data_IF_935388583910
#
_entry.id   IF_935388583910
#
_cell.length_a   1.000
_cell.length_b   1.000
_cell.length_c   1.000
_cell.angle_alpha   90.00
_cell.angle_beta   90.00
_cell.angle_gamma   90.00
#
_symmetry.space_group_name_H-M   'P 1'
#
loop_
_entity.id
_entity.type
_entity.pdbx_description
1 polymer ?
#
# COMPACT_ATOMS: atom_id res chain seq x y z
N UNK A 1 -2.10 -14.58 2.17
CA UNK A 1 -1.29 -13.24 1.94
C UNK A 1 -2.73 -12.58 2.31
N UNK A 2 -3.72 -11.98 2.82
CA UNK A 2 -4.83 -11.75 3.19
C UNK A 2 -4.88 -10.70 4.84
N UNK A 3 -3.99 -11.67 5.53
CA UNK A 3 -3.65 -11.91 6.85
C UNK A 3 -2.51 -10.39 7.26
N UNK A 4 -1.97 -9.69 6.38
CA UNK A 4 -0.75 -8.57 6.66
C UNK A 4 -1.57 -7.32 6.83
N UNK A 5 -3.18 -7.44 5.93
CA UNK A 5 -3.34 -5.63 6.00
C UNK A 5 -4.43 -5.32 6.96
N UNK A 6 -4.47 -6.38 8.38
CA UNK A 6 -5.08 -6.20 9.58
C UNK A 6 -3.99 -6.01 10.88
N UNK A 7 -2.84 -6.21 10.35
CA UNK A 7 -2.05 -5.89 11.46
C UNK A 7 -0.95 -4.81 11.11
N UNK A 8 -1.09 -4.44 10.19
CA UNK A 8 -0.54 -2.76 9.87
C UNK A 8 -1.47 -1.61 10.09
N UNK A 9 -3.46 -1.98 10.26
CA UNK A 9 -3.86 -1.32 10.47
C UNK A 9 -3.55 -0.69 11.97
N UNK A 10 -2.56 -1.23 12.51
CA UNK A 10 -2.36 -1.04 14.12
C UNK A 10 -0.63 0.31 14.55
N UNK A 11 -0.46 0.53 13.10
CA UNK A 11 0.36 1.35 13.13
C UNK A 11 0.30 2.27 12.55
N UNK A 12 -0.09 3.43 13.81
CA UNK A 12 -0.09 5.02 13.97
C UNK A 12 0.60 5.57 13.94
N UNK A 13 1.51 6.56 12.71
CA UNK A 13 2.41 7.52 12.92
C UNK A 13 2.25 8.22 14.31
N UNK A 14 3.52 8.51 15.13
CA UNK A 14 3.93 9.37 16.29
C UNK A 14 3.87 8.84 17.51
N UNK A 15 4.10 7.39 17.72
CA UNK A 15 4.75 7.18 19.20
C UNK A 15 5.37 6.21 19.21
N UNK A 16 6.62 6.30 19.50
CA UNK A 16 7.92 6.09 19.50
C UNK A 16 7.55 4.29 19.81
N UNK A 17 8.04 3.36 19.41
CA UNK A 17 7.84 1.97 18.97
C UNK A 17 6.56 1.62 18.99
N UNK A 18 6.70 0.86 17.90
CA UNK A 18 5.73 -0.29 17.48
C UNK A 18 6.08 -1.22 17.18
N UNK A 19 5.30 -2.02 18.24
CA UNK A 19 5.45 -2.97 18.35
C UNK A 19 4.81 -3.94 17.67
N UNK A 20 5.38 -4.56 17.00
CA UNK A 20 4.74 -6.14 16.14
C UNK A 20 4.49 -7.32 16.98
N UNK A 21 3.20 -7.59 17.47
CA UNK A 21 2.94 -9.09 17.72
C UNK A 21 3.42 -10.64 17.04
N UNK A 22 3.94 -10.52 15.65
CA UNK A 22 3.92 -11.73 14.96
C UNK A 22 4.84 -11.71 14.12
N UNK A 23 5.56 -13.05 13.84
CA UNK A 23 6.48 -13.59 13.00
C UNK A 23 6.23 -13.07 11.38
N UNK A 24 6.89 -12.14 11.02
CA UNK A 24 6.40 -12.26 9.40
C UNK A 24 7.60 -12.18 8.17
N UNK A 25 7.53 -13.52 7.93
CA UNK A 25 9.06 -13.82 7.24
C UNK A 25 8.71 -13.37 5.98
N UNK A 26 7.37 -12.86 4.86
CA UNK A 26 7.07 -12.39 4.48
C UNK A 26 7.84 -11.33 3.01
N UNK A 27 7.84 -10.40 3.94
CA UNK A 27 8.68 -9.21 3.41
C UNK A 27 10.33 -9.21 3.89
N UNK A 28 10.44 -9.75 4.92
CA UNK A 28 12.17 -9.89 4.86
C UNK A 28 12.52 -11.18 3.28
N UNK A 29 11.66 -12.09 3.11
CA UNK A 29 11.54 -13.21 2.02
C UNK A 29 12.32 -12.44 0.91
N UNK A 30 11.44 -11.61 0.27
CA UNK A 30 11.20 -10.58 -0.67
C UNK A 30 11.91 -9.67 -0.97
N UNK A 31 13.05 -8.91 0.27
CA UNK A 31 14.25 -8.87 0.11
C UNK A 31 14.07 -7.07 0.06
N UNK A 32 12.22 -6.78 0.37
CA UNK A 32 11.56 -5.16 0.37
C UNK A 32 12.12 -4.09 1.42
N UNK A 33 12.63 -4.90 2.83
CA UNK A 33 12.87 -4.70 3.33
C UNK A 33 14.09 -5.04 4.39
N UNK A 34 15.24 -4.22 4.01
CA UNK A 34 16.62 -4.24 4.48
C UNK A 34 16.95 -3.40 5.74
N UNK A 35 17.54 -3.78 6.66
CA UNK A 35 18.41 -3.04 7.88
C UNK A 35 17.33 -3.03 9.21
N UNK A 36 16.32 -3.87 9.17
CA UNK A 36 15.30 -3.21 10.61
C UNK A 36 16.22 -4.03 11.87
N UNK A 37 16.20 -2.87 12.36
CA UNK A 37 17.20 -3.45 14.01
C UNK A 37 16.26 -4.42 14.42
N UNK A 38 16.79 -5.56 15.36
CA UNK A 38 16.24 -6.01 16.47
C UNK A 38 16.39 -5.86 17.26
N UNK A 39 16.01 -5.94 18.48
CA UNK A 39 16.56 -5.65 20.29
C UNK A 39 17.10 -7.16 20.18
N UNK A 40 17.29 -7.06 21.23
CA UNK A 40 18.09 -8.14 22.40
C UNK A 40 16.66 -9.36 22.40
N UNK A 41 15.74 -8.89 22.98
CA UNK A 41 14.75 -9.55 22.74
C UNK A 41 13.71 -9.95 22.15
N UNK A 42 14.79 -9.78 20.70
CA UNK A 42 14.06 -10.05 19.06
C UNK A 42 12.96 -9.87 19.00
N UNK A 43 12.46 -8.31 19.29
CA UNK A 43 11.87 -7.36 18.57
C UNK A 43 11.87 -6.34 17.31
N UNK A 44 11.33 -6.34 16.35
CA UNK A 44 11.86 -5.55 15.66
C UNK A 44 11.80 -3.56 16.00
N UNK A 45 12.32 -3.00 15.52
CA UNK A 45 12.44 -1.61 15.88
C UNK A 45 12.10 -1.01 14.55
N UNK A 46 11.64 -0.28 14.47
CA UNK A 46 11.49 0.85 13.20
C UNK A 46 11.04 2.35 13.11
N UNK A 47 12.43 2.52 12.84
CA UNK A 47 12.83 3.94 12.70
C UNK A 47 11.49 4.78 12.16
N UNK A 48 10.89 6.10 12.04
CA UNK A 48 9.80 7.08 11.57
C UNK A 48 10.53 6.88 9.79
N UNK A 49 10.98 6.61 9.60
CA UNK A 49 11.86 6.55 8.16
C UNK A 49 11.41 5.19 7.57
N UNK A 50 11.50 4.25 8.24
CA UNK A 50 10.93 2.61 8.13
C UNK A 50 9.54 2.35 7.94
N UNK A 51 8.66 3.23 8.66
CA UNK A 51 7.24 3.50 9.17
C UNK A 51 6.70 4.26 7.73
N UNK A 52 7.65 5.18 7.44
CA UNK A 52 6.95 6.05 5.94
C UNK A 52 7.40 4.84 4.67
N UNK A 53 8.63 4.32 4.71
CA UNK A 53 9.06 3.67 3.77
C UNK A 53 8.22 2.19 3.62
N UNK A 54 7.34 1.85 4.76
CA UNK A 54 6.56 0.75 5.15
C UNK A 54 5.43 1.18 4.67
N UNK A 55 4.77 2.47 4.91
CA UNK A 55 3.76 2.96 4.34
C UNK A 55 3.75 3.03 2.76
N UNK A 56 4.46 3.69 2.17
CA UNK A 56 4.52 4.02 0.99
C UNK A 56 4.17 2.09 -0.06
N UNK A 57 5.30 1.26 0.51
CA UNK A 57 5.14 -0.30 0.18
C UNK A 57 3.70 -0.47 0.15
N UNK A 58 3.03 -0.45 1.03
CA UNK A 58 1.64 -0.42 1.26
C UNK A 58 1.03 0.22 0.11
N UNK A 59 1.05 1.09 0.37
CA UNK A 59 0.13 1.71 -1.14
C UNK A 59 0.19 1.56 -2.30
N UNK A 60 1.98 1.25 -2.62
CA UNK A 60 2.04 0.91 -3.79
C UNK A 60 1.36 -0.82 -4.40
N UNK A 61 1.54 -1.53 -3.44
CA UNK A 61 0.44 -2.61 -3.40
C UNK A 61 -0.88 -2.95 -3.06
N UNK A 62 -1.34 -1.91 -2.87
CA UNK A 62 -3.08 -1.60 -2.34
C UNK A 62 -3.63 -1.08 -3.80
N UNK A 63 -2.92 -0.16 -4.24
CA UNK A 63 -3.03 0.15 -5.89
C UNK A 63 -2.84 -0.75 -6.68
N UNK A 64 -2.33 -1.93 -6.72
CA UNK A 64 -1.58 -3.30 -7.45
C UNK A 64 -0.41 -3.22 -8.29
N UNK A 65 0.31 -2.37 -7.71
CA UNK A 65 1.63 -2.16 -8.38
C UNK A 65 2.46 -3.76 -8.65
N UNK A 66 2.74 -4.08 -9.49
CA UNK A 66 3.23 -5.57 -9.42
C UNK A 66 4.56 -5.40 -8.88
N UNK A 67 4.41 -7.30 -8.21
CA UNK A 67 5.86 -7.50 -6.84
C UNK A 67 7.28 -7.00 -8.19
N UNK A 68 7.37 -7.51 -9.34
CA UNK A 68 8.47 -6.95 -10.15
C UNK A 68 8.93 -5.68 -10.08
N UNK A 69 7.97 -4.77 -10.13
CA UNK A 69 7.81 -3.51 -10.30
C UNK A 69 8.27 -2.53 -8.60
N UNK A 70 7.76 -3.25 -7.69
CA UNK A 70 8.23 -3.16 -5.86
C UNK A 70 9.36 -3.47 -5.91
N UNK A 71 9.72 -4.52 -6.33
CA UNK A 71 11.66 -5.02 -6.26
C UNK A 71 12.51 -4.45 -6.97
N UNK A 72 12.04 -3.69 -8.20
CA UNK A 72 12.94 -2.46 -8.82
C UNK A 72 13.02 -1.29 -7.85
N UNK A 73 11.98 -0.73 -7.98
CA UNK A 73 11.43 0.78 -7.12
C UNK A 73 12.24 0.31 -5.29
N UNK A 74 12.48 -0.84 -4.88
CA UNK A 74 13.37 -1.30 -4.09
C UNK A 74 14.66 -1.35 -4.16
N UNK A 75 14.96 -1.84 -5.25
CA UNK A 75 16.64 -1.65 -5.81
C UNK A 75 17.18 -0.19 -6.08
N UNK A 76 16.08 0.64 -6.59
CA UNK A 76 16.90 1.92 -6.93
C UNK A 76 16.68 2.30 -5.69
N UNK A 77 16.06 2.68 -4.53
CA UNK A 77 16.27 3.08 -3.55
C UNK A 77 17.00 2.99 -3.01
N UNK A 78 17.56 1.68 -2.54
CA UNK A 78 18.97 1.35 -2.64
C UNK A 78 20.53 1.78 -2.60
N UNK A 79 19.71 1.59 -3.97
CA UNK A 79 21.58 2.50 -5.00
C UNK A 79 21.74 4.06 -4.53
N UNK A 80 20.59 4.41 -4.07
CA UNK A 80 21.09 5.72 -3.45
C UNK A 80 20.28 6.99 -4.05
N UNK A 81 20.69 8.50 -4.12
CA UNK A 81 20.16 9.47 -4.39
C UNK A 81 20.31 9.77 -5.79
N UNK A 82 21.76 8.98 -6.44
CA UNK A 82 21.79 8.82 -7.83
C UNK A 82 20.59 8.27 -8.57
N UNK A 83 19.77 7.40 -8.18
CA UNK A 83 18.64 6.66 -8.82
C UNK A 83 17.73 7.96 -8.58
N UNK A 84 17.33 8.62 -7.91
CA UNK A 84 16.23 9.35 -7.95
C UNK A 84 15.14 9.89 -8.91
N UNK A 85 15.74 10.29 -10.47
CA UNK A 85 14.83 10.22 -11.72
C UNK A 85 14.20 8.74 -11.77
N UNK A 86 15.25 8.01 -11.82
CA UNK A 86 14.47 6.55 -11.98
C UNK A 86 13.63 6.29 -11.44
N UNK A 87 13.66 6.72 -9.79
CA UNK A 87 12.76 6.26 -8.93
C UNK A 87 11.07 7.19 -9.22
N UNK A 88 11.67 8.47 -9.68
CA UNK A 88 10.45 9.45 -9.63
C UNK A 88 9.66 9.53 -10.96
N UNK A 89 10.42 8.44 -12.15
CA UNK A 89 9.35 7.92 -13.18
C UNK A 89 8.74 6.84 -13.10
N UNK A 90 9.41 5.88 -12.36
CA UNK A 90 8.27 4.66 -11.64
C UNK A 90 7.20 4.92 -11.20
N UNK A 91 7.03 6.04 -10.00
CA UNK A 91 6.37 6.60 -9.55
C UNK A 91 5.28 6.98 -9.90
N UNK A 92 5.43 7.79 -11.25
CA UNK A 92 4.64 8.46 -12.22
C UNK A 92 4.10 7.71 -12.85
N UNK A 93 4.94 6.69 -13.51
CA UNK A 93 4.07 6.16 -14.30
C UNK A 93 3.01 4.78 -13.82
N UNK A 94 3.14 4.63 -12.35
CA UNK A 94 2.21 4.22 -11.91
C UNK A 94 1.13 5.08 -11.33
N UNK A 95 1.31 6.03 -10.88
CA UNK A 95 0.34 7.04 -10.66
C UNK A 95 -0.69 7.08 -11.88
N UNK A 96 0.24 7.31 -12.55
CA UNK A 96 -0.83 7.49 -14.10
C UNK A 96 -2.10 6.12 -14.52
N UNK A 97 -1.21 5.15 -13.94
CA UNK A 97 -2.29 4.05 -14.09
C UNK A 97 -3.85 4.19 -12.45
N UNK A 98 -3.06 4.32 -11.61
CA UNK A 98 -3.99 4.59 -10.68
C UNK A 98 -5.50 5.48 -11.06
N UNK A 99 -4.61 6.71 -11.47
CA UNK A 99 -5.28 7.69 -11.64
C UNK A 99 -6.51 7.50 -13.06
N UNK A 100 -5.93 6.70 -14.45
CA UNK A 100 -7.03 5.77 -14.97
C UNK A 100 -7.92 4.91 -14.30
N UNK A 101 -7.40 3.90 -13.27
CA UNK A 101 -8.30 2.87 -12.65
C UNK A 101 -9.27 3.93 -12.22
N UNK A 102 -9.13 4.80 -11.13
CA UNK A 102 -9.79 5.56 -10.57
C UNK A 102 -10.95 6.65 -11.14
N UNK A 103 -10.62 7.00 -12.44
CA UNK A 103 -11.16 7.63 -13.74
C UNK A 103 -12.55 6.58 -13.69
N UNK A 104 -11.87 5.43 -14.20
CA UNK A 104 -12.81 3.85 -14.82
C UNK A 104 -13.61 3.28 -13.66
N UNK A 105 -13.12 3.01 -12.00
CA UNK A 105 -14.22 3.34 -11.12
C UNK A 105 -15.22 4.16 -10.75
N UNK A 106 -14.83 5.52 -10.57
CA UNK A 106 -16.04 6.53 -11.00
C UNK A 106 -16.98 5.96 -11.81
N UNK A 107 -16.54 6.42 -12.79
CA UNK A 107 -17.82 6.16 -14.04
C UNK A 107 -18.42 4.38 -13.82
N UNK A 108 -17.76 3.11 -13.26
CA UNK A 108 -18.71 2.13 -13.00
C UNK A 108 -19.49 2.81 -12.03
N UNK A 109 -18.77 3.16 -11.25
CA UNK A 109 -19.95 3.67 -9.36
C UNK A 109 -21.28 4.65 -10.18
N UNK A 110 -21.05 5.48 -10.87
CA UNK A 110 -22.24 5.99 -11.57
C UNK A 110 -23.60 5.59 -12.23
N UNK A 111 -23.01 3.99 -13.11
CA UNK A 111 -23.71 3.31 -13.23
C UNK A 111 -24.36 3.07 -12.55
N UNK A 112 -23.75 2.00 -11.47
CA UNK A 112 -24.77 0.83 -10.69
C UNK A 112 -25.15 1.85 -9.66
N UNK A 113 -24.97 3.01 -8.80
CA UNK A 113 -25.55 4.06 -8.28
C UNK A 113 -27.03 4.73 -9.21
N UNK A 114 -27.25 4.75 -10.64
CA UNK A 114 -28.41 4.96 -11.45
C UNK A 114 -29.35 3.69 -11.17
N UNK A 115 -28.57 2.55 -11.60
CA UNK A 115 -28.95 1.56 -11.28
C UNK A 115 -29.97 0.73 -10.12
N UNK A 116 -29.57 1.40 -9.01
CA UNK A 116 -29.59 1.28 -7.38
C UNK A 116 -31.02 2.48 -7.25
N UNK A 117 -30.91 3.55 -7.83
CA UNK A 117 -32.02 4.94 -7.80
C UNK A 117 -33.04 4.23 -8.63
N UNK A 118 -32.30 3.52 -9.83
CA UNK A 118 -34.45 3.20 -10.49
C UNK A 118 -35.00 2.24 -10.08
N UNK A 119 -34.45 1.27 -9.01
CA UNK A 119 -34.85 -0.22 -8.65
C UNK A 119 -35.72 0.34 -7.32
N UNK A 120 -34.76 1.40 -6.90
CA UNK A 120 -35.69 1.67 -5.27
C UNK A 120 -36.86 2.92 -5.10
N UNK A 121 -37.24 3.53 -6.66
CA UNK A 121 -38.52 4.05 -6.95
C UNK A 121 -39.19 3.11 -7.51
N UNK A 122 -39.35 1.98 -8.14
CA UNK A 122 -39.88 0.52 -8.38
C UNK A 122 -40.50 0.18 -7.25
N UNK A 123 -39.49 0.23 -6.10
CA UNK A 123 -40.15 -0.84 -4.81
C UNK A 123 -40.88 0.12 -4.27
N UNK A 124 -41.24 1.52 -4.19
CA UNK A 124 -42.01 2.25 -3.18
C UNK A 124 -43.29 1.78 -3.13
N UNK A 125 -44.27 1.20 -2.55
CA UNK A 125 -45.63 0.94 -3.11
C UNK A 125 -46.02 1.85 -2.67
N UNK A 126 -47.10 1.88 -4.58
CA UNK A 126 -47.79 3.38 -4.64
C UNK A 126 -49.39 2.76 -3.50
N UNK A 127 -49.07 3.94 -2.71
CA UNK A 127 -50.88 4.13 -1.54
C UNK A 127 -51.72 4.78 -2.26
#
# INVERSE_FOLDING_TARGET
MRSFLRDLLLLRPGRGQIRLQHRHPSLLRIGLLTGIHRTESGQRRFSDDDVNWLTLLRCMRDTEMPLAQMRRYADLHRAGPDRLAERLTLLEEHGRRVERRLAHLQTCWTVIRDEIGTRAEAAQPVH
#
